data_IF_174684407627
#
_entry.id   IF_174684407627
#
_cell.length_a   1.000
_cell.length_b   1.000
_cell.length_c   1.000
_cell.angle_alpha   90.00
_cell.angle_beta   90.00
_cell.angle_gamma   90.00
#
_symmetry.space_group_name_H-M   'P 1'
#
loop_
_entity.id
_entity.type
_entity.pdbx_description
1 polymer ?
#
# COMPACT_ATOMS: atom_id res chain seq x y z
N UNK A 1 -9.26 19.53 34.31
CA UNK A 1 -9.22 17.73 34.91
C UNK A 1 -7.74 17.85 34.70
N UNK A 2 -7.06 17.63 35.95
CA UNK A 2 -5.42 17.94 35.78
C UNK A 2 -5.47 16.59 35.57
N UNK A 3 -4.21 16.24 34.29
CA UNK A 3 -4.49 15.02 34.02
C UNK A 3 -3.10 14.25 34.58
N UNK A 4 -3.67 12.96 35.06
CA UNK A 4 -2.99 11.95 35.76
C UNK A 4 -1.51 11.64 35.35
N UNK A 5 -0.58 11.84 36.50
CA UNK A 5 0.32 11.38 35.99
C UNK A 5 1.09 10.15 36.60
N UNK A 6 2.23 9.70 35.69
CA UNK A 6 2.42 8.07 36.07
C UNK A 6 2.84 7.65 37.72
N UNK A 7 3.53 9.11 38.36
CA UNK A 7 3.44 9.52 39.59
C UNK A 7 1.83 9.43 40.79
N UNK A 8 1.10 9.76 40.36
CA UNK A 8 -0.41 9.58 41.13
C UNK A 8 -1.09 8.37 40.94
N UNK A 9 -0.75 7.61 39.61
CA UNK A 9 -1.29 6.00 39.77
C UNK A 9 -0.46 5.33 40.74
N UNK A 10 1.38 5.54 40.62
CA UNK A 10 1.85 4.94 41.15
C UNK A 10 1.22 4.79 43.11
N UNK A 11 1.42 6.46 43.08
CA UNK A 11 0.75 6.96 44.64
C UNK A 11 -0.74 5.93 45.01
N UNK A 12 -1.55 6.12 44.45
CA UNK A 12 -3.00 5.21 44.21
C UNK A 12 -3.08 3.55 44.27
N UNK A 13 -1.72 3.32 43.56
CA UNK A 13 -1.57 1.66 43.43
C UNK A 13 -0.27 0.99 44.40
N UNK A 14 -0.30 2.30 45.71
CA UNK A 14 0.84 1.56 46.54
C UNK A 14 2.31 1.11 45.82
N UNK A 15 2.94 1.53 44.86
CA UNK A 15 4.01 1.09 43.56
C UNK A 15 4.76 1.81 43.51
N UNK A 16 6.30 1.55 43.40
CA UNK A 16 7.14 3.16 42.77
C UNK A 16 6.36 3.32 40.97
N UNK A 17 6.80 4.36 40.56
CA UNK A 17 6.52 5.03 38.85
C UNK A 17 7.25 3.90 38.53
N UNK A 18 8.34 3.14 38.70
CA UNK A 18 9.14 2.38 37.86
C UNK A 18 8.34 0.88 37.75
N UNK A 19 7.56 0.28 39.14
CA UNK A 19 6.69 -0.38 38.87
C UNK A 19 5.27 -0.39 37.64
N UNK A 20 4.73 0.54 37.93
CA UNK A 20 3.36 1.47 37.16
C UNK A 20 3.57 0.92 35.40
N UNK A 21 5.12 1.59 35.67
CA UNK A 21 5.82 1.87 34.02
C UNK A 21 6.15 0.03 33.45
N UNK A 22 6.39 -0.72 34.41
CA UNK A 22 6.23 -2.11 33.38
C UNK A 22 5.20 -2.94 33.92
N UNK A 23 4.55 -2.55 34.80
CA UNK A 23 2.97 -2.87 34.25
C UNK A 23 2.23 -2.63 32.83
N UNK A 24 2.42 -1.20 32.42
CA UNK A 24 1.98 -0.82 31.44
C UNK A 24 2.76 -1.27 30.52
N UNK A 25 4.11 -1.85 30.40
CA UNK A 25 4.79 -2.27 29.48
C UNK A 25 4.70 -4.07 29.48
N UNK A 26 3.56 -4.09 30.51
CA UNK A 26 3.50 -5.60 30.05
C UNK A 26 5.16 -6.36 30.43
N UNK A 27 5.51 -5.81 31.41
CA UNK A 27 6.94 -6.37 31.75
C UNK A 27 6.88 -7.68 32.57
N UNK A 28 7.56 -9.06 32.26
CA UNK A 28 6.92 -10.51 32.66
C UNK A 28 7.48 -10.27 34.38
N UNK A 29 8.81 -9.77 34.66
CA UNK A 29 8.84 -9.29 36.16
C UNK A 29 8.37 -8.65 37.25
N UNK A 30 6.97 -8.38 37.09
CA UNK A 30 6.24 -8.05 38.21
C UNK A 30 4.73 -9.27 38.39
N UNK A 31 4.94 -8.70 39.53
CA UNK A 31 3.78 -10.17 40.65
C UNK A 31 2.71 -9.97 40.19
N UNK A 32 1.72 -11.04 39.92
CA UNK A 32 1.06 -11.39 39.23
C UNK A 32 -0.48 -9.99 40.08
N UNK A 33 -0.33 -10.17 41.39
CA UNK A 33 -1.14 -9.52 42.45
C UNK A 33 -0.99 -7.57 42.53
N UNK A 34 0.25 -7.35 41.93
CA UNK A 34 0.92 -6.19 41.81
C UNK A 34 0.29 -5.44 40.35
N UNK A 35 0.33 -6.42 39.44
CA UNK A 35 -0.57 -6.31 38.43
C UNK A 35 -1.60 -5.37 37.98
N UNK A 36 -2.60 -6.79 39.02
CA UNK A 36 -4.11 -6.41 38.91
C UNK A 36 -4.25 -5.36 39.71
N UNK A 37 -3.80 -4.65 40.88
CA UNK A 37 -4.04 -3.25 41.79
C UNK A 37 -3.58 -2.69 40.67
N UNK A 38 -2.42 -2.19 40.13
CA UNK A 38 -2.00 -1.12 38.92
C UNK A 38 -3.24 -1.47 37.81
N UNK A 39 -3.64 -2.03 37.54
CA UNK A 39 -4.56 -1.96 36.12
C UNK A 39 -6.34 -1.43 36.99
N UNK A 40 -6.36 -2.05 37.86
CA UNK A 40 -7.80 -1.59 38.78
C UNK A 40 -7.42 -0.05 38.65
N UNK A 41 -6.31 0.76 39.39
CA UNK A 41 -6.41 2.17 39.30
C UNK A 41 -6.04 2.48 38.15
N UNK A 42 -5.65 2.00 37.61
CA UNK A 42 -5.50 2.86 35.72
C UNK A 42 -7.18 2.91 35.67
N UNK A 43 -7.64 1.80 35.53
CA UNK A 43 -9.30 1.66 34.92
C UNK A 43 -10.15 2.73 35.96
N UNK A 44 -10.26 2.48 36.86
CA UNK A 44 -11.18 3.12 37.85
C UNK A 44 -10.56 4.83 37.67
N UNK A 45 -9.25 5.07 37.32
CA UNK A 45 -8.90 6.62 37.11
C UNK A 45 -9.37 7.36 35.81
N UNK A 46 -9.46 6.45 34.97
CA UNK A 46 -9.28 6.83 33.18
C UNK A 46 -8.13 7.40 32.86
N UNK A 47 -7.18 6.79 33.63
CA UNK A 47 -5.35 7.46 33.40
C UNK A 47 -5.06 6.68 31.69
N UNK A 48 -4.87 7.61 30.59
CA UNK A 48 -4.21 7.03 29.68
C UNK A 48 -2.65 7.22 29.63
N UNK A 49 -1.65 6.44 29.31
CA UNK A 49 -0.61 6.70 29.35
C UNK A 49 0.23 8.01 28.14
N UNK A 50 0.67 9.22 28.74
CA UNK A 50 0.82 10.39 27.40
C UNK A 50 2.16 9.50 26.49
N UNK A 51 1.58 9.32 25.36
CA UNK A 51 2.11 8.67 23.89
C UNK A 51 3.74 9.30 23.95
N UNK A 52 3.67 10.64 24.10
CA UNK A 52 4.57 11.72 23.60
C UNK A 52 6.25 11.00 25.18
N UNK A 53 5.37 11.25 25.98
CA UNK A 53 6.20 11.13 27.32
C UNK A 53 6.84 9.33 27.10
N UNK A 54 6.18 8.45 26.60
CA UNK A 54 6.32 6.70 26.47
C UNK A 54 7.07 7.09 24.93
N UNK A 55 6.98 7.62 23.82
CA UNK A 55 7.89 7.83 22.96
C UNK A 55 9.55 8.43 23.34
N UNK A 56 9.66 9.17 23.96
CA UNK A 56 10.91 10.22 24.77
C UNK A 56 11.72 8.70 25.13
N UNK A 57 11.05 7.69 26.29
CA UNK A 57 11.58 6.77 26.99
C UNK A 57 12.08 6.08 25.76
N UNK A 58 11.38 5.25 25.70
CA UNK A 58 11.15 4.40 24.10
C UNK A 58 12.04 4.58 22.89
N UNK A 59 12.34 5.43 22.97
CA UNK A 59 12.70 6.35 21.73
C UNK A 59 12.08 5.74 20.32
N UNK A 60 10.98 5.31 20.62
CA UNK A 60 9.95 4.73 19.37
C UNK A 60 8.04 5.20 19.29
N UNK A 61 7.69 5.93 18.79
CA UNK A 61 6.69 6.55 18.10
C UNK A 61 5.57 5.42 18.53
N UNK A 62 5.57 4.22 17.78
CA UNK A 62 4.12 3.27 17.59
C UNK A 62 3.70 3.91 16.44
N UNK A 63 4.14 4.70 15.69
CA UNK A 63 3.28 5.32 14.69
C UNK A 63 3.94 4.80 13.31
N UNK A 64 3.20 4.07 12.23
CA UNK A 64 3.62 3.63 10.82
C UNK A 64 3.33 4.79 9.98
N UNK A 65 4.03 5.16 8.45
CA UNK A 65 3.57 6.23 7.89
C UNK A 65 3.17 5.29 6.40
N UNK A 66 2.28 5.34 5.81
CA UNK A 66 1.47 5.21 4.26
C UNK A 66 1.69 6.04 3.73
N UNK A 67 2.79 6.02 2.85
CA UNK A 67 2.79 7.14 2.04
C UNK A 67 1.94 7.08 0.64
N UNK A 68 0.82 7.24 0.08
CA UNK A 68 0.63 7.24 -1.13
C UNK A 68 0.85 8.01 -2.36
N UNK A 69 1.15 8.42 -3.46
CA UNK A 69 1.69 8.94 -4.10
C UNK A 69 0.44 9.20 -5.61
N UNK A 70 -0.86 9.87 -4.76
CA UNK A 70 -1.54 10.16 -5.62
C UNK A 70 -2.95 10.87 -5.08
N UNK A 71 -3.76 11.40 -6.27
CA UNK A 71 -4.77 12.57 -5.25
C UNK A 71 -5.83 11.77 -5.03
N UNK A 72 -6.68 12.41 -3.84
CA UNK A 72 -7.60 11.63 -3.45
C UNK A 72 -8.97 11.26 -4.24
N UNK A 73 -9.09 12.30 -5.39
CA UNK A 73 -9.72 11.21 -6.19
C UNK A 73 -9.64 9.64 -6.85
N UNK A 74 -8.30 9.84 -7.08
CA UNK A 74 -7.52 8.74 -7.26
C UNK A 74 -7.96 7.36 -6.57
N UNK A 75 -7.38 7.99 -5.44
CA UNK A 75 -7.33 6.85 -4.28
C UNK A 75 -8.71 6.37 -4.22
N UNK A 76 -9.66 6.69 -4.32
CA UNK A 76 -10.86 6.63 -3.78
C UNK A 76 -11.64 5.78 -5.16
N UNK A 77 -11.32 6.31 -6.04
CA UNK A 77 -11.73 5.41 -7.54
C UNK A 77 -11.38 4.02 -7.67
N UNK A 78 -10.05 4.03 -7.48
CA UNK A 78 -9.74 2.95 -7.44
C UNK A 78 -9.46 1.55 -6.38
N UNK A 79 -10.34 0.81 -6.46
CA UNK A 79 -10.48 -0.04 -5.17
C UNK A 79 -9.50 -0.34 -4.54
N UNK A 80 -8.25 -1.13 -5.48
CA UNK A 80 -6.94 -1.33 -4.48
C UNK A 80 -6.36 -0.88 -3.53
N UNK A 81 -6.17 0.24 -3.64
CA UNK A 81 -5.91 1.40 -2.72
C UNK A 81 -6.38 1.94 -1.09
N UNK A 82 -8.06 1.09 -1.68
CA UNK A 82 -8.80 1.28 -0.03
C UNK A 82 -8.39 -0.11 0.50
N UNK A 83 -8.24 -1.70 -0.26
CA UNK A 83 -8.24 -2.64 0.20
C UNK A 83 -6.72 -2.42 0.64
N UNK A 84 -5.65 -2.25 -0.03
CA UNK A 84 -4.10 -2.34 0.54
C UNK A 84 -4.47 -1.78 2.00
N UNK A 85 -4.76 -0.13 2.06
CA UNK A 85 -4.58 0.63 3.33
C UNK A 85 -5.63 -0.60 4.20
N UNK A 86 -6.81 -1.34 3.89
CA UNK A 86 -7.17 -1.99 5.17
C UNK A 86 -6.15 -2.83 5.48
N UNK A 87 -5.68 -3.58 4.67
CA UNK A 87 -4.96 -4.80 4.96
C UNK A 87 -3.57 -4.22 6.17
N UNK A 88 -3.04 -3.08 5.38
CA UNK A 88 -2.24 -2.32 6.82
C UNK A 88 -2.82 -1.81 7.59
N UNK A 89 -3.82 -1.39 7.74
CA UNK A 89 -4.50 -0.66 9.11
C UNK A 89 -4.75 -1.97 10.02
N UNK A 90 -4.94 -3.06 9.25
CA UNK A 90 -5.04 -4.21 10.54
C UNK A 90 -4.08 -4.93 11.08
N UNK A 91 -3.05 -4.93 10.17
CA UNK A 91 -1.93 -4.96 10.62
C UNK A 91 -0.92 -4.50 12.08
N UNK A 92 -1.77 -3.20 11.44
CA UNK A 92 -0.83 -2.37 12.58
C UNK A 92 -1.61 -1.92 14.05
N UNK A 93 -3.03 -2.50 13.65
CA UNK A 93 -3.87 -2.69 15.14
C UNK A 93 -3.28 -3.93 15.46
N UNK A 94 -3.21 -4.96 15.11
CA UNK A 94 -2.63 -6.39 15.76
C UNK A 94 -1.23 -6.01 16.15
N UNK A 95 -0.25 -5.26 15.88
CA UNK A 95 0.63 -4.90 16.36
C UNK A 95 1.00 -4.04 17.04
N UNK A 96 -0.05 -3.21 17.61
CA UNK A 96 -0.60 -2.06 18.62
C UNK A 96 0.52 -0.82 17.78
N UNK A 97 0.48 -0.63 16.65
CA UNK A 97 1.08 0.66 15.65
C UNK A 97 -0.12 1.12 15.32
N UNK A 98 -0.10 2.56 15.29
CA UNK A 98 -0.86 3.83 14.53
C UNK A 98 -0.48 3.68 13.57
N UNK A 99 -1.54 3.71 12.50
CA UNK A 99 -1.06 4.07 11.75
C UNK A 99 -1.64 5.68 10.61
N UNK A 100 -0.45 6.43 10.41
CA UNK A 100 -0.76 7.40 10.05
C UNK A 100 -0.92 7.40 8.03
N UNK A 101 -1.38 8.63 7.87
CA UNK A 101 -1.57 8.59 6.03
C UNK A 101 -1.58 9.55 5.70
N UNK A 102 -0.74 9.38 4.46
CA UNK A 102 -0.13 10.89 3.65
C UNK A 102 -0.20 10.48 2.03
N UNK A 103 -1.69 11.09 1.90
CA UNK A 103 -1.68 11.28 -0.03
C UNK A 103 -0.13 13.07 -0.08
N UNK A 104 -0.14 12.16 -1.50
CA UNK A 104 1.04 13.21 -1.65
C UNK A 104 0.74 12.81 -3.13
N UNK A 105 0.02 14.00 -4.01
CA UNK A 105 -0.39 14.14 -5.63
C UNK A 105 0.73 15.26 -6.32
N UNK A 106 1.59 16.28 -5.35
CA UNK A 106 2.05 17.19 -6.18
C UNK A 106 3.85 16.96 -6.06
N UNK A 107 4.67 17.71 -6.22
CA UNK A 107 6.29 18.06 -5.80
C UNK A 107 5.85 18.87 -4.63
N UNK A 108 5.02 19.82 -4.33
CA UNK A 108 4.93 20.80 -3.51
C UNK A 108 4.18 20.14 -2.26
N UNK A 109 3.54 18.48 -2.04
CA UNK A 109 2.53 17.76 -1.22
C UNK A 109 3.93 17.43 -0.58
N UNK A 110 5.08 16.93 -1.44
CA UNK A 110 6.44 16.17 -1.27
C UNK A 110 6.90 17.07 -0.21
N UNK A 111 7.68 17.91 -0.84
CA UNK A 111 8.58 18.79 -0.26
C UNK A 111 7.62 19.53 1.30
N UNK A 112 6.34 19.64 1.55
CA UNK A 112 5.81 20.03 2.46
C UNK A 112 5.86 18.67 3.41
N UNK A 113 5.73 17.31 2.86
CA UNK A 113 5.31 16.30 3.44
C UNK A 113 6.92 15.11 4.20
N UNK A 114 7.65 15.58 3.10
CA UNK A 114 8.87 14.95 3.46
C UNK A 114 9.57 15.33 4.91
N UNK A 115 9.43 16.57 5.11
CA UNK A 115 10.26 17.20 6.84
C UNK A 115 9.99 16.58 7.81
N UNK A 116 8.59 16.04 7.61
CA UNK A 116 7.23 15.66 8.38
C UNK A 116 7.68 14.63 8.88
N UNK A 117 7.54 13.16 7.82
CA UNK A 117 8.04 12.07 7.83
C UNK A 117 9.38 11.13 8.14
N UNK A 118 10.08 12.29 7.44
CA UNK A 118 11.71 11.97 7.87
C UNK A 118 12.11 12.57 9.36
N UNK A 119 11.63 13.19 9.92
CA UNK A 119 12.04 13.47 11.15
C UNK A 119 12.01 12.41 12.36
N UNK A 120 13.32 12.30 12.55
CA UNK A 120 13.38 10.99 13.60
C UNK A 120 12.49 11.08 15.23
N UNK A 121 12.24 9.83 14.91
CA UNK A 121 11.02 9.74 16.45
C UNK A 121 9.77 10.08 15.89
N UNK A 122 9.51 10.82 14.94
CA UNK A 122 7.83 10.70 14.14
C UNK A 122 7.55 9.47 13.99
N UNK A 123 7.93 8.69 13.08
CA UNK A 123 8.03 7.58 12.49
C UNK A 123 8.75 6.29 12.86
N UNK A 124 7.83 5.35 13.39
CA UNK A 124 9.15 3.87 13.19
C UNK A 124 9.53 3.38 12.19
N UNK A 125 8.59 3.11 11.02
CA UNK A 125 8.79 2.92 9.87
C UNK A 125 7.74 4.05 8.70
N UNK A 126 8.16 3.57 7.44
CA UNK A 126 7.42 4.00 6.39
C UNK A 126 6.92 2.66 4.96
N UNK A 127 5.80 2.96 4.91
CA UNK A 127 5.00 2.12 3.55
C UNK A 127 5.02 3.05 2.89
N UNK A 128 5.83 3.57 1.44
CA UNK A 128 5.15 3.27 0.16
C UNK A 128 4.74 2.74 -0.50
N UNK A 129 3.37 3.46 -1.22
CA UNK A 129 3.24 2.50 -2.16
C UNK A 129 3.50 3.17 -3.89
N UNK A 130 3.95 2.44 -4.18
CA UNK A 130 4.71 3.04 -5.18
C UNK A 130 4.65 2.01 -6.70
N UNK A 131 5.19 2.79 -7.62
CA UNK A 131 5.21 1.75 -9.03
C UNK A 131 4.95 2.50 -9.86
N UNK A 132 5.53 3.80 -10.11
CA UNK A 132 5.91 4.58 -10.97
C UNK A 132 7.37 4.48 -11.11
N UNK A 133 7.90 4.98 -12.59
CA UNK A 133 9.41 5.11 -12.65
C UNK A 133 9.81 6.66 -12.62
N UNK A 134 10.80 6.98 -11.63
CA UNK A 134 11.16 8.43 -11.56
C UNK A 134 10.77 8.99 -10.23
N UNK A 135 10.37 8.08 -8.88
CA UNK A 135 9.82 8.66 -7.92
C UNK A 135 10.61 9.35 -7.29
N UNK A 136 11.37 10.57 -7.04
CA UNK A 136 12.59 11.11 -6.29
C UNK A 136 11.80 11.18 -4.83
N UNK A 137 10.90 10.75 -4.34
CA UNK A 137 10.56 10.33 -2.91
C UNK A 137 11.00 9.53 -2.03
N UNK A 138 11.02 8.37 -3.09
CA UNK A 138 11.65 6.64 -2.16
C UNK A 138 13.14 7.09 -2.74
N UNK A 139 13.72 7.83 -3.34
CA UNK A 139 15.31 7.94 -3.18
C UNK A 139 15.61 8.83 -1.78
N UNK A 140 14.81 10.34 -1.62
CA UNK A 140 15.16 11.15 -0.41
C UNK A 140 14.48 10.37 0.64
N UNK A 141 13.32 9.18 0.93
CA UNK A 141 13.41 8.70 2.17
C UNK A 141 14.23 7.55 2.43
N UNK A 142 14.78 7.22 1.50
CA UNK A 142 15.86 5.81 1.61
C UNK A 142 17.04 6.59 2.14
N UNK A 143 17.27 7.61 1.72
CA UNK A 143 18.44 8.06 2.19
C UNK A 143 18.14 9.22 3.85
N UNK A 144 16.99 8.71 4.08
CA UNK A 144 16.85 9.85 5.35
C UNK A 144 17.15 8.53 6.56
N UNK A 145 17.74 7.10 6.28
CA UNK A 145 17.46 6.32 7.14
C UNK A 145 16.67 6.01 8.03
N UNK A 146 15.41 5.94 7.77
CA UNK A 146 14.01 5.59 8.24
C UNK A 146 13.40 4.32 7.49
N UNK A 147 13.37 3.14 8.67
CA UNK A 147 12.75 2.05 8.27
C UNK A 147 11.92 2.00 6.75
N UNK A 148 11.79 1.55 5.68
CA UNK A 148 11.19 1.63 4.07
C UNK A 148 11.00 0.42 4.01
N UNK A 149 9.82 0.17 3.78
CA UNK A 149 9.18 -0.80 2.57
C UNK A 149 8.62 -0.27 1.31
N UNK A 150 8.64 -0.63 0.19
CA UNK A 150 7.93 -0.46 -0.78
C UNK A 150 6.67 -1.28 -1.36
N UNK A 151 5.45 -0.92 -1.14
CA UNK A 151 4.16 -1.56 -1.76
C UNK A 151 4.07 -1.52 -2.59
N UNK A 152 4.82 -2.81 -4.01
CA UNK A 152 4.82 -2.67 -5.07
C UNK A 152 6.60 -2.76 -5.65
N UNK A 153 6.65 -3.39 -6.42
CA UNK A 153 8.28 -3.67 -7.13
C UNK A 153 8.88 -2.26 -7.46
N UNK A 154 9.50 -2.17 -6.95
CA UNK A 154 10.75 -0.53 -7.31
C UNK A 154 11.31 -0.97 -8.79
N UNK A 155 11.33 -0.18 -9.97
CA UNK A 155 11.95 -0.87 -11.37
C UNK A 155 13.44 -0.90 -11.06
N UNK A 156 13.99 -0.15 -9.73
CA UNK A 156 15.65 -0.80 -9.46
C UNK A 156 15.69 -0.79 -7.96
N UNK A 157 15.74 -2.25 -7.95
CA UNK A 157 15.19 -2.67 -6.29
C UNK A 157 16.17 -2.45 -5.16
N UNK A 158 17.86 -1.82 -5.86
CA UNK A 158 18.93 -1.49 -5.13
C UNK A 158 18.44 -1.18 -3.37
N UNK A 159 18.87 -2.42 -2.77
CA UNK A 159 18.50 -2.75 -1.53
C UNK A 159 17.33 -1.95 -0.54
N UNK A 160 16.44 -2.11 -1.60
CA UNK A 160 14.77 -1.27 -1.22
C UNK A 160 13.90 -2.98 -0.75
N UNK A 161 13.58 -2.81 0.70
CA UNK A 161 12.44 -3.78 0.56
C UNK A 161 11.11 -3.47 0.51
N UNK A 162 11.00 -4.62 -0.46
CA UNK A 162 9.23 -4.22 -0.54
C UNK A 162 8.40 -5.80 -1.05
N UNK A 163 7.21 -5.60 -1.14
CA UNK A 163 6.26 -6.56 -1.04
C UNK A 163 4.98 -5.88 -2.33
N UNK A 164 5.40 -7.37 -3.16
CA UNK A 164 4.07 -7.06 -4.74
C UNK A 164 4.07 -8.63 -4.76
N UNK A 165 2.88 -8.97 -5.70
CA UNK A 165 2.73 -9.93 -6.12
C UNK A 165 2.87 -9.77 -7.38
N UNK A 166 3.65 -10.98 -7.71
CA UNK A 166 4.02 -11.52 -9.40
C UNK A 166 3.54 -11.79 -10.80
N UNK A 167 3.61 -9.84 -10.63
CA UNK A 167 2.41 -9.49 -12.13
C UNK A 167 2.74 -10.04 -13.14
N UNK A 168 3.77 -10.91 -13.28
CA UNK A 168 4.01 -11.54 -14.66
C UNK A 168 3.33 -12.67 -14.84
N UNK A 169 3.97 -13.75 -13.92
CA UNK A 169 3.44 -15.16 -13.58
C UNK A 169 1.57 -14.66 -13.91
N UNK A 170 1.11 -13.65 -13.07
CA UNK A 170 -0.79 -13.43 -12.99
C UNK A 170 -1.22 -13.36 -14.03
N UNK A 171 -0.44 -12.10 -15.01
CA UNK A 171 -0.69 -12.18 -16.57
C UNK A 171 -0.88 -12.72 -17.03
N UNK A 172 0.56 -13.75 -17.31
CA UNK A 172 0.57 -14.95 -17.39
C UNK A 172 -0.57 -15.83 -17.84
N UNK A 173 -0.93 -16.63 -16.63
CA UNK A 173 -2.18 -17.08 -15.76
C UNK A 173 -3.28 -16.82 -16.84
N UNK A 174 -3.74 -15.71 -16.60
CA UNK A 174 -5.01 -14.81 -17.27
C UNK A 174 -4.92 -15.19 -19.11
N UNK A 175 -3.79 -14.97 -19.32
CA UNK A 175 -3.99 -14.93 -21.12
C UNK A 175 -3.64 -16.39 -21.10
N UNK A 176 -3.03 -17.37 -20.90
CA UNK A 176 -2.87 -18.72 -21.04
C UNK A 176 -4.44 -19.54 -20.90
N UNK A 177 -5.43 -18.75 -19.52
CA UNK A 177 -6.78 -18.94 -19.48
C UNK A 177 -7.42 -19.26 -20.98
N UNK A 178 -7.23 -17.91 -21.62
CA UNK A 178 -7.87 -17.28 -23.20
C UNK A 178 -7.26 -17.83 -24.04
N UNK A 179 -6.49 -18.80 -24.07
CA UNK A 179 -5.22 -19.45 -25.10
C UNK A 179 -6.18 -20.72 -25.09
N UNK A 180 -6.47 -21.10 -23.48
CA UNK A 180 -7.00 -22.51 -23.04
C UNK A 180 -8.52 -22.47 -23.84
N UNK A 181 -8.88 -21.55 -23.64
CA UNK A 181 -10.65 -21.08 -24.48
C UNK A 181 -10.69 -21.54 -26.28
N UNK A 182 -9.25 -21.76 -26.88
CA UNK A 182 -8.97 -21.48 -28.38
C UNK A 182 -8.73 -20.00 -28.65
N UNK A 183 -8.77 -19.23 -27.88
CA UNK A 183 -7.91 -17.76 -28.43
C UNK A 183 -6.97 -17.76 -28.93
N UNK A 184 -6.73 -17.62 -30.30
CA UNK A 184 -5.79 -17.62 -30.45
C UNK A 184 -5.10 -15.83 -30.87
N UNK A 185 -6.35 -14.99 -30.79
CA UNK A 185 -6.09 -13.56 -31.43
C UNK A 185 -6.97 -12.89 -30.46
N UNK A 186 -5.65 -12.39 -29.50
CA UNK A 186 -5.88 -11.90 -28.16
C UNK A 186 -5.33 -10.63 -28.39
N UNK A 187 -6.38 -9.40 -28.03
CA UNK A 187 -5.62 -7.86 -27.74
C UNK A 187 -5.70 -8.11 -26.28
N UNK A 188 -4.43 -6.93 -25.81
CA UNK A 188 -4.03 -6.30 -24.42
C UNK A 188 -4.87 -4.87 -24.40
N UNK A 189 -5.12 -4.33 -23.25
CA UNK A 189 -5.31 -3.56 -22.57
C UNK A 189 -3.89 -3.15 -21.88
N UNK A 190 -2.82 -2.53 -21.75
CA UNK A 190 -1.64 -2.28 -20.87
C UNK A 190 -2.07 -1.67 -19.62
N UNK A 191 -1.00 -1.82 -18.68
CA UNK A 191 -1.07 -0.79 -17.79
C UNK A 191 -0.49 0.62 -18.42
N UNK A 192 -0.11 2.01 -17.98
CA UNK A 192 1.05 2.98 -17.93
C UNK A 192 2.02 2.17 -18.41
N UNK A 193 2.93 3.07 -18.56
CA UNK A 193 4.52 2.26 -19.68
C UNK A 193 5.49 2.89 -18.55
N UNK A 194 5.09 3.93 -18.15
CA UNK A 194 5.70 4.21 -16.80
C UNK A 194 5.56 4.13 -15.63
N UNK A 195 4.93 2.38 -15.48
CA UNK A 195 4.26 1.93 -14.03
C UNK A 195 4.83 0.38 -14.41
N UNK A 196 5.40 -0.11 -13.25
CA UNK A 196 6.49 -1.52 -13.22
C UNK A 196 5.20 -2.41 -13.24
N UNK A 197 3.87 -2.25 -12.42
CA UNK A 197 2.98 -3.40 -12.62
C UNK A 197 2.54 -3.37 -14.15
N UNK A 198 2.53 -2.23 -14.82
CA UNK A 198 1.75 -2.33 -16.37
C UNK A 198 2.65 -2.93 -17.16
N UNK A 199 4.06 -2.30 -17.01
CA UNK A 199 4.98 -3.14 -17.77
C UNK A 199 5.29 -5.22 -17.35
N UNK A 200 4.94 -5.40 -15.73
CA UNK A 200 5.40 -6.54 -15.98
C UNK A 200 3.91 -7.36 -16.27
N UNK A 201 2.73 -7.18 -16.04
CA UNK A 201 1.34 -7.27 -16.51
C UNK A 201 1.48 -7.39 -18.09
N UNK A 202 2.73 -6.90 -19.11
CA UNK A 202 2.49 -6.76 -20.24
C UNK A 202 3.56 -7.69 -20.14
N UNK A 203 4.01 -7.95 -19.65
CA UNK A 203 5.42 -9.04 -20.12
C UNK A 203 4.74 -10.55 -20.10
N UNK A 204 4.08 -10.57 -19.11
CA UNK A 204 3.39 -11.60 -18.83
C UNK A 204 2.38 -12.02 -19.96
N UNK A 205 1.16 -11.60 -20.54
CA UNK A 205 0.88 -11.10 -21.46
C UNK A 205 1.84 -12.13 -22.88
N UNK A 206 2.87 -11.00 -22.97
CA UNK A 206 3.71 -11.73 -24.26
C UNK A 206 4.49 -12.91 -23.91
N UNK A 207 4.69 -13.13 -22.60
CA UNK A 207 5.10 -14.64 -22.43
C UNK A 207 4.06 -15.42 -22.46
N UNK A 208 3.17 -15.58 -22.08
CA UNK A 208 2.32 -16.60 -22.88
C UNK A 208 1.94 -16.60 -24.02
N UNK A 209 1.48 -15.84 -24.73
CA UNK A 209 1.96 -15.64 -26.29
C UNK A 209 2.85 -16.15 -27.02
N UNK A 210 4.38 -15.90 -26.40
CA UNK A 210 5.16 -16.63 -26.76
C UNK A 210 5.53 -17.95 -26.69
N UNK A 211 4.92 -18.63 -25.25
CA UNK A 211 5.12 -20.19 -25.43
C UNK A 211 3.47 -20.99 -26.00
N UNK A 212 3.11 -19.98 -26.61
CA UNK A 212 2.39 -20.96 -27.02
C UNK A 212 2.68 -20.62 -29.14
N UNK A 213 3.68 -19.85 -29.41
CA UNK A 213 3.89 -19.68 -30.43
C UNK A 213 3.02 -18.54 -31.60
N UNK A 214 2.07 -17.88 -30.58
CA UNK A 214 0.96 -16.73 -31.15
C UNK A 214 2.01 -14.96 -30.91
N UNK A 215 1.93 -15.05 -32.07
CA UNK A 215 2.33 -13.48 -32.51
C UNK A 215 1.79 -12.36 -31.46
N UNK A 216 3.08 -11.51 -31.12
CA UNK A 216 2.97 -10.36 -30.77
C UNK A 216 1.71 -9.13 -31.70
N UNK A 217 0.89 -9.05 -32.12
CA UNK A 217 0.85 -7.60 -32.75
C UNK A 217 0.53 -6.29 -32.01
N UNK A 218 1.36 -5.59 -33.18
CA UNK A 218 1.46 -4.05 -32.16
C UNK A 218 -0.18 -3.55 -32.32
N UNK A 219 -0.81 -3.79 -33.58
CA UNK A 219 -2.32 -3.18 -33.04
C UNK A 219 -3.11 -3.86 -32.52
N UNK A 220 -3.02 -4.86 -32.11
CA UNK A 220 -3.72 -5.66 -29.96
C UNK A 220 -3.16 -5.37 -29.12
N UNK A 221 -2.35 -4.29 -29.21
CA UNK A 221 -1.78 -3.68 -27.64
C UNK A 221 -1.95 -2.09 -27.74
N UNK A 222 -2.90 -2.08 -26.00
CA UNK A 222 -3.24 -0.26 -26.15
C UNK A 222 -2.70 -0.61 -24.88
N UNK A 223 -2.07 0.81 -24.35
CA UNK A 223 -1.75 1.69 -23.37
C UNK A 223 -3.13 1.24 -22.52
N UNK A 224 -3.39 1.50 -21.26
CA UNK A 224 -4.19 2.08 -20.31
C UNK A 224 -3.70 2.89 -19.47
N UNK A 225 -4.51 3.53 -18.34
CA UNK A 225 -4.29 4.22 -17.41
C UNK A 225 -4.86 3.72 -16.08
N UNK A 226 -4.91 2.17 -16.25
CA UNK A 226 -5.69 1.67 -14.65
C UNK A 226 -7.37 2.41 -14.76
N UNK A 227 -7.82 2.75 -15.13
CA UNK A 227 -9.21 3.59 -14.92
C UNK A 227 -10.16 2.85 -15.75
N UNK A 228 -11.47 3.38 -15.05
CA UNK A 228 -12.89 2.58 -16.22
C UNK A 228 -12.62 3.59 -17.56
N UNK A 229 -12.60 4.67 -17.93
CA UNK A 229 -12.59 5.57 -19.21
C UNK A 229 -11.61 5.38 -19.76
N UNK A 230 -10.28 5.16 -19.42
CA UNK A 230 -8.81 4.77 -20.08
C UNK A 230 -9.26 3.34 -20.50
N UNK A 231 -9.63 2.20 -19.65
CA UNK A 231 -10.14 0.93 -20.83
C UNK A 231 -11.41 1.32 -21.64
N UNK A 232 -12.10 2.16 -21.67
CA UNK A 232 -13.15 2.19 -22.78
C UNK A 232 -12.84 3.24 -24.12
N UNK A 233 -11.55 4.08 -23.60
CA UNK A 233 -10.88 4.47 -24.54
C UNK A 233 -9.91 3.51 -25.29
N UNK A 234 -9.64 3.30 -24.77
CA UNK A 234 -8.46 1.65 -25.21
C UNK A 234 -8.74 0.66 -26.07
N UNK A 235 -10.17 0.29 -25.42
CA UNK A 235 -11.16 -1.04 -26.30
C UNK A 235 -11.64 -0.04 -27.69
N UNK A 236 -12.07 1.16 -27.82
CA UNK A 236 -12.72 2.07 -28.64
C UNK A 236 -11.74 1.73 -29.98
N UNK A 237 -10.25 2.24 -29.60
CA UNK A 237 -9.37 1.86 -30.47
C UNK A 237 -8.91 0.50 -31.07
N UNK A 238 -8.94 -1.17 -30.21
CA UNK A 238 -8.51 -2.08 -30.68
C UNK A 238 -9.97 -2.67 -31.52
N UNK A 239 -11.50 -1.95 -31.33
CA UNK A 239 -12.51 -2.67 -32.02
C UNK A 239 -11.91 -3.00 -33.70
N UNK A 240 -11.57 -1.52 -34.21
CA UNK A 240 -11.25 -2.14 -35.67
C UNK A 240 -10.56 -2.89 -36.14
N UNK A 241 -9.53 -3.59 -35.42
CA UNK A 241 -9.05 -4.63 -35.21
C UNK A 241 -9.38 -5.92 -35.10
N UNK A 242 -10.19 -6.18 -34.48
CA UNK A 242 -11.59 -7.43 -34.28
C UNK A 242 -10.89 -8.54 -33.33
N UNK A 243 -10.42 -8.20 -32.16
CA UNK A 243 -9.94 -9.01 -31.03
C UNK A 243 -10.64 -9.98 -30.98
N UNK A 244 -10.49 -11.17 -30.98
CA UNK A 244 -11.55 -12.20 -30.28
C UNK A 244 -11.61 -12.34 -28.94
N UNK A 245 -10.72 -11.85 -28.09
CA UNK A 245 -10.32 -12.17 -26.75
C UNK A 245 -9.88 -10.74 -26.44
N UNK A 246 -9.69 -9.87 -25.29
CA UNK A 246 -8.99 -8.81 -24.46
C UNK A 246 -8.83 -9.07 -23.06
N UNK A 247 -7.37 -9.25 -23.26
CA UNK A 247 -6.72 -9.42 -21.44
C UNK A 247 -6.31 -7.31 -21.45
N UNK A 248 -7.27 -7.19 -19.89
CA UNK A 248 -7.50 -5.33 -19.93
C UNK A 248 -6.30 -5.88 -18.39
N UNK A 249 -4.99 -4.93 -18.62
CA UNK A 249 -4.23 -5.39 -17.11
C UNK A 249 -4.79 -4.50 -16.13
N UNK A 250 -6.34 -4.07 -15.59
CA UNK A 250 -6.97 -4.00 -14.49
C UNK A 250 -8.83 -4.36 -14.58
N UNK A 251 -9.00 -4.43 -13.79
CA UNK A 251 -10.84 -4.34 -13.66
C UNK A 251 -11.35 -3.01 -14.41
N UNK A 252 -10.90 -2.22 -13.60
CA UNK A 252 -11.71 -0.85 -13.89
C UNK A 252 -11.22 -0.56 -15.68
N UNK A 253 -10.21 -0.96 -16.12
CA UNK A 253 -10.05 -0.99 -17.46
C UNK A 253 -10.70 -1.82 -17.93
N UNK A 254 -11.31 -3.33 -17.54
CA UNK A 254 -11.74 -4.44 -18.19
C UNK A 254 -13.11 -4.23 -18.09
N UNK A 255 -13.83 -3.45 -17.09
CA UNK A 255 -15.17 -2.58 -16.67
C UNK A 255 -15.48 -1.55 -17.89
N UNK A 256 -14.45 -0.78 -18.22
CA UNK A 256 -14.18 0.40 -19.26
C UNK A 256 -14.46 -0.62 -20.70
N UNK A 257 -13.74 -1.55 -20.77
CA UNK A 257 -13.50 -2.27 -22.18
C UNK A 257 -14.83 -3.21 -22.49
N UNK A 258 -15.96 -3.49 -21.17
CA UNK A 258 -16.85 -4.12 -21.99
C UNK A 258 -17.64 -3.57 -21.99
N UNK A 259 -17.60 -1.91 -21.29
CA UNK A 259 -18.73 -0.58 -21.95
C UNK A 259 -18.42 -0.53 -23.43
N UNK A 260 -16.93 -0.56 -23.75
CA UNK A 260 -16.85 0.16 -25.43
C UNK A 260 -17.54 -1.17 -26.45
N UNK A 261 -17.02 -2.46 -25.73
CA UNK A 261 -17.96 -3.32 -26.87
C UNK A 261 -19.18 -3.50 -26.84
N UNK A 262 -19.89 -3.31 -25.53
CA UNK A 262 -21.49 -3.20 -25.69
C UNK A 262 -22.05 -2.16 -26.70
N UNK A 263 -21.48 -0.99 -26.47
CA UNK A 263 -21.93 0.39 -27.12
C UNK A 263 -22.09 0.52 -28.59
N UNK A 264 -21.40 -1.15 -29.22
CA UNK A 264 -21.43 -0.81 -30.63
C UNK A 264 -22.32 -2.50 -30.76
N UNK A 265 -22.81 -3.03 -30.44
CA UNK A 265 -23.59 -4.26 -30.39
C UNK A 265 -22.91 -5.28 -29.81
N UNK A 266 -22.02 -5.47 -29.61
CA UNK A 266 -20.84 -6.74 -29.67
C UNK A 266 -21.07 -7.14 -28.00
#
# INVERSE_FOLDING_TARGET
VSDLTLEDIARLAGVSRSTVSRVINNHPSVRGSVRTRVLEVIQNTGFHPNLAARALVSKRSWMLGLVVPRSVSSFFTDPYFPFLTQGIAQACNQHNFTLGFFLVSTKEDEDKIFPRVSRKGYLDGIIVQSGQIGEGLIDRLNNADIPLVIAGRPLQPNNLSYVDVDNVTAAAIAVNHLIGLGYARIATITGPVDNTVGIDRRAGYEQALAQHGLPVEADLMIAGDFTEPGGYAAMKKLLPARPRAVFAASDGMAIGAMRAIQSVGL
#
